data_IF_309434684830
#
_entry.id   IF_309434684830
#
_cell.length_a   1.000
_cell.length_b   1.000
_cell.length_c   1.000
_cell.angle_alpha   90.00
_cell.angle_beta   90.00
_cell.angle_gamma   90.00
#
_symmetry.space_group_name_H-M   'P 1'
#
loop_
_entity.id
_entity.type
_entity.pdbx_description
1 polymer ?
#
# COMPACT_ATOMS: atom_id res chain seq x y z
N UNK A 1 64.68 33.45 23.21
CA UNK A 1 64.09 32.34 21.89
C UNK A 1 62.72 33.42 21.21
N UNK A 2 63.13 33.85 20.26
CA UNK A 2 62.71 34.75 19.41
C UNK A 2 61.89 33.55 18.23
N UNK A 3 60.68 33.48 17.88
CA UNK A 3 60.44 32.71 16.51
C UNK A 3 59.63 33.88 15.51
N UNK A 4 60.11 34.39 14.82
CA UNK A 4 59.55 35.15 13.96
C UNK A 4 58.52 34.02 13.06
N UNK A 5 57.11 34.02 12.66
CA UNK A 5 56.40 33.50 11.88
C UNK A 5 57.06 34.16 10.48
N UNK A 6 57.23 32.89 9.88
CA UNK A 6 57.36 32.89 8.23
C UNK A 6 56.14 33.56 7.65
N UNK A 7 56.12 34.15 6.67
CA UNK A 7 54.86 34.92 5.71
C UNK A 7 55.05 33.73 4.66
N UNK A 8 54.48 32.61 4.28
CA UNK A 8 54.37 32.29 3.23
C UNK A 8 53.17 32.66 2.63
N UNK A 9 54.01 33.71 1.19
CA UNK A 9 53.64 33.78 0.25
C UNK A 9 52.34 32.82 -0.75
N UNK A 10 51.45 32.77 -0.68
CA UNK A 10 50.62 32.40 -0.91
C UNK A 10 50.79 32.90 -2.60
N UNK A 11 51.16 33.23 -3.43
CA UNK A 11 50.73 33.05 -4.98
C UNK A 11 49.72 32.65 -5.48
N UNK A 12 48.70 33.39 -5.37
CA UNK A 12 47.12 32.92 -5.96
C UNK A 12 47.64 33.11 -7.56
N UNK A 13 47.62 31.82 -8.30
CA UNK A 13 47.85 31.74 -9.34
C UNK A 13 46.34 32.30 -10.34
N UNK A 14 45.86 33.53 -10.67
CA UNK A 14 44.58 33.49 -11.12
C UNK A 14 44.70 32.63 -12.48
N UNK A 15 44.10 31.43 -12.08
CA UNK A 15 43.95 30.41 -13.42
C UNK A 15 43.69 31.60 -14.60
N UNK A 16 44.31 30.97 -15.71
CA UNK A 16 44.78 31.24 -17.12
C UNK A 16 43.13 31.27 -17.65
N UNK A 17 42.48 32.77 -18.07
CA UNK A 17 41.56 33.17 -18.84
C UNK A 17 40.83 32.00 -19.46
N UNK A 18 41.82 31.19 -20.44
CA UNK A 18 41.00 30.53 -20.92
C UNK A 18 40.89 28.98 -20.31
N UNK A 19 41.47 28.25 -19.48
CA UNK A 19 41.00 27.58 -18.52
C UNK A 19 39.42 27.54 -17.91
N UNK A 20 39.23 29.37 -17.62
CA UNK A 20 37.72 29.35 -16.91
C UNK A 20 36.95 29.21 -17.81
N UNK A 21 36.88 30.09 -19.49
CA UNK A 21 36.63 30.05 -20.43
C UNK A 21 36.07 28.58 -20.86
N UNK A 22 37.02 27.87 -20.90
CA UNK A 22 36.99 26.76 -21.34
C UNK A 22 36.11 25.44 -20.22
N UNK A 23 36.21 26.05 -18.44
CA UNK A 23 35.03 25.21 -17.84
C UNK A 23 33.50 25.53 -18.48
N UNK A 24 33.35 26.79 -18.76
CA UNK A 24 32.03 27.54 -18.70
C UNK A 24 31.45 26.94 -20.11
N UNK A 25 32.78 26.79 -21.17
CA UNK A 25 32.28 26.06 -22.59
C UNK A 25 31.77 24.45 -21.85
N UNK A 26 32.74 24.37 -21.11
CA UNK A 26 32.21 22.58 -21.00
C UNK A 26 30.55 22.35 -20.35
N UNK A 27 31.10 23.44 -18.99
CA UNK A 27 29.08 23.55 -18.27
C UNK A 27 28.07 24.04 -19.24
N UNK A 28 28.49 24.89 -20.16
CA UNK A 28 27.29 25.06 -21.41
C UNK A 28 27.14 24.08 -22.25
N UNK A 29 27.91 22.94 -22.46
CA UNK A 29 27.56 21.36 -23.38
C UNK A 29 27.07 20.74 -22.55
N UNK A 30 27.29 20.59 -20.97
CA UNK A 30 26.61 19.63 -20.40
C UNK A 30 25.22 20.01 -19.80
N UNK A 31 24.60 21.48 -20.34
CA UNK A 31 22.97 21.79 -20.28
C UNK A 31 22.66 20.71 -21.47
N UNK A 32 22.22 19.05 -20.86
CA UNK A 32 21.96 17.98 -21.65
C UNK A 32 20.72 18.65 -22.31
N UNK A 33 20.22 19.06 -23.29
CA UNK A 33 19.41 19.40 -24.28
C UNK A 33 18.88 17.74 -24.27
N UNK A 34 17.53 17.67 -23.34
CA UNK A 34 17.28 16.17 -23.32
C UNK A 34 16.63 16.18 -25.07
N UNK A 35 17.20 15.66 -25.68
CA UNK A 35 16.90 15.64 -27.24
C UNK A 35 15.36 14.64 -27.31
N UNK A 36 14.51 15.36 -27.28
CA UNK A 36 13.43 14.96 -27.27
C UNK A 36 13.05 13.63 -28.54
N UNK A 37 12.93 12.49 -28.14
CA UNK A 37 13.32 11.36 -28.85
C UNK A 37 12.10 11.49 -29.83
N UNK A 38 12.12 11.04 -31.27
CA UNK A 38 11.43 11.50 -32.15
C UNK A 38 9.96 10.57 -32.10
N UNK A 39 9.49 11.48 -31.71
CA UNK A 39 7.52 10.77 -31.22
C UNK A 39 7.14 10.27 -32.67
N UNK A 40 7.03 8.96 -33.16
CA UNK A 40 6.18 8.70 -34.75
C UNK A 40 4.71 9.30 -34.39
N UNK A 41 4.55 9.50 -35.45
CA UNK A 41 2.95 10.72 -35.73
C UNK A 41 1.82 9.77 -35.34
N UNK A 42 1.73 8.83 -35.15
CA UNK A 42 0.97 7.99 -34.66
C UNK A 42 1.05 8.04 -32.90
N UNK A 43 2.04 8.36 -32.43
CA UNK A 43 1.70 8.18 -31.06
C UNK A 43 1.47 9.76 -30.57
N UNK A 44 2.00 10.74 -31.27
CA UNK A 44 1.42 11.83 -31.04
C UNK A 44 0.36 12.03 -30.43
N UNK A 45 -0.96 11.82 -31.53
CA UNK A 45 -2.03 11.93 -31.27
C UNK A 45 -2.62 11.30 -29.86
N UNK A 46 -1.79 10.02 -29.55
CA UNK A 46 -2.36 9.56 -28.09
C UNK A 46 -1.31 10.21 -26.93
N UNK A 47 0.06 10.93 -27.27
CA UNK A 47 0.56 11.61 -26.42
C UNK A 47 -0.32 13.21 -25.69
N UNK A 48 -1.13 13.18 -26.94
CA UNK A 48 -1.65 15.04 -26.91
C UNK A 48 -2.83 14.61 -26.13
N UNK A 49 -3.87 13.06 -26.63
CA UNK A 49 -4.96 13.05 -25.93
C UNK A 49 -4.31 12.48 -24.44
N UNK A 50 -3.09 12.03 -23.89
CA UNK A 50 -3.00 11.86 -22.23
C UNK A 50 -2.98 13.19 -21.81
N UNK A 51 -2.42 13.66 -22.63
CA UNK A 51 -1.89 15.28 -21.74
C UNK A 51 -2.97 16.23 -21.94
N UNK A 52 -4.36 16.22 -22.39
CA UNK A 52 -5.02 16.57 -22.53
C UNK A 52 -6.33 16.13 -21.15
N UNK A 53 -5.74 14.82 -20.90
CA UNK A 53 -6.55 14.56 -19.23
C UNK A 53 -6.46 15.44 -18.04
N UNK A 54 -7.26 15.23 -17.49
CA UNK A 54 -7.08 15.56 -15.94
C UNK A 54 -6.43 14.91 -14.76
N UNK A 55 -5.27 15.25 -14.50
CA UNK A 55 -4.65 14.18 -13.25
C UNK A 55 -5.07 13.62 -12.30
N UNK A 56 -4.89 12.61 -12.04
CA UNK A 56 -6.30 11.96 -11.24
C UNK A 56 -5.79 12.00 -9.63
N UNK A 57 -4.35 12.47 -9.24
CA UNK A 57 -3.92 12.89 -8.11
C UNK A 57 -4.43 14.06 -8.08
N UNK A 58 -5.17 14.16 -6.58
CA UNK A 58 -5.68 15.23 -5.96
C UNK A 58 -4.61 16.18 -5.04
N UNK A 59 -4.29 17.54 -5.00
CA UNK A 59 -3.51 18.03 -4.78
C UNK A 59 -4.33 19.36 -4.53
N UNK A 60 -4.88 19.72 -3.22
CA UNK A 60 -5.52 20.91 -3.04
C UNK A 60 -4.80 21.49 -1.76
N UNK A 61 -3.13 22.00 -1.59
CA UNK A 61 -2.29 22.14 -0.51
C UNK A 61 -2.25 23.81 -0.91
N UNK A 62 -2.04 24.25 -1.86
CA UNK A 62 -2.17 25.50 -3.28
C UNK A 62 -3.56 26.31 -2.16
N UNK A 63 -4.69 25.50 -1.99
CA UNK A 63 -6.16 25.73 -1.80
C UNK A 63 -5.71 26.59 0.13
N UNK A 64 -6.66 27.64 0.01
CA UNK A 64 -7.21 27.98 1.64
C UNK A 64 -7.50 27.18 2.05
N UNK A 65 -7.78 27.39 3.38
CA UNK A 65 -8.62 26.57 4.67
C UNK A 65 -10.07 27.25 4.61
N UNK A 66 -10.91 26.94 4.70
CA UNK A 66 -12.47 27.23 4.66
C UNK A 66 -12.65 28.03 6.11
N UNK A 67 -12.85 29.43 6.02
CA UNK A 67 -13.38 30.23 7.27
C UNK A 67 -14.75 29.75 7.43
N UNK A 68 -15.99 29.85 6.30
CA UNK A 68 -17.08 29.36 6.79
C UNK A 68 -17.90 27.91 7.05
N UNK A 69 -18.48 27.80 7.17
CA UNK A 69 -19.09 26.52 7.28
C UNK A 69 -19.89 25.90 5.98
N UNK A 70 -20.09 26.98 4.65
CA UNK A 70 -20.48 26.64 3.65
C UNK A 70 -19.30 26.96 2.54
N UNK A 71 -18.72 26.43 1.88
CA UNK A 71 -17.78 27.03 1.07
C UNK A 71 -17.81 26.38 -0.22
N UNK A 72 -17.28 26.49 -1.12
CA UNK A 72 -17.32 26.37 -2.86
C UNK A 72 -16.15 25.08 -2.98
N UNK A 73 -15.99 24.01 -2.66
CA UNK A 73 -14.84 22.55 -2.89
C UNK A 73 -13.70 23.18 -3.99
N UNK A 74 -13.97 24.07 -4.83
CA UNK A 74 -13.14 24.31 -5.90
C UNK A 74 -12.15 25.52 -5.64
N UNK A 75 -12.48 25.98 -4.60
CA UNK A 75 -11.21 27.13 -4.07
C UNK A 75 -10.90 26.98 -2.47
N UNK A 76 -11.09 25.76 -1.99
CA UNK A 76 -10.68 25.99 -0.72
C UNK A 76 -10.67 24.07 -0.66
N UNK A 77 -9.81 24.07 0.54
CA UNK A 77 -9.14 22.75 1.31
C UNK A 77 -10.47 21.85 1.59
N UNK A 78 -10.15 20.35 1.26
CA UNK A 78 -11.26 19.33 1.56
C UNK A 78 -11.36 19.18 2.85
N UNK A 79 -11.97 18.97 3.69
CA UNK A 79 -12.18 18.90 5.42
C UNK A 79 -12.31 17.79 5.59
N UNK A 80 -10.93 17.37 6.14
CA UNK A 80 -10.13 15.95 6.87
C UNK A 80 -11.51 15.42 7.89
N UNK A 81 -12.20 14.31 8.28
CA UNK A 81 -12.85 13.99 9.27
C UNK A 81 -12.39 13.50 10.16
N UNK A 82 -12.38 13.29 11.24
CA UNK A 82 -12.06 12.17 12.37
C UNK A 82 -13.23 10.63 11.79
N UNK A 83 -12.60 9.55 12.11
CA UNK A 83 -12.86 8.41 11.46
C UNK A 83 -14.38 8.57 12.09
N UNK A 84 -14.96 8.50 13.41
CA UNK A 84 -16.08 8.25 13.98
C UNK A 84 -16.90 9.26 13.37
N UNK A 85 -16.21 10.79 13.11
CA UNK A 85 -17.66 11.55 12.53
C UNK A 85 -17.94 11.25 10.71
N UNK A 86 -16.81 10.82 9.96
CA UNK A 86 -16.88 10.22 8.76
C UNK A 86 -18.29 9.17 8.88
N UNK A 87 -18.16 8.17 9.79
CA UNK A 87 -18.49 6.92 9.85
C UNK A 87 -20.25 7.35 10.03
N UNK A 88 -20.30 7.94 10.87
CA UNK A 88 -21.53 9.03 11.45
C UNK A 88 -22.26 9.76 10.51
N UNK A 89 -21.81 10.21 9.67
CA UNK A 89 -21.73 11.49 8.38
C UNK A 89 -22.56 10.02 7.23
N UNK A 90 -21.89 8.96 6.94
CA UNK A 90 -22.43 7.95 6.50
C UNK A 90 -23.65 7.26 7.23
N UNK A 91 -23.87 6.85 8.04
CA UNK A 91 -24.96 6.58 8.57
C UNK A 91 -26.37 7.64 8.62
N UNK A 92 -26.41 9.04 8.92
CA UNK A 92 -27.12 10.04 9.00
C UNK A 92 -27.70 9.38 7.35
N UNK A 93 -27.01 9.34 6.32
CA UNK A 93 -27.32 9.30 4.78
C UNK A 93 -28.04 8.21 4.60
N UNK A 94 -27.84 7.06 5.64
CA UNK A 94 -28.62 5.75 5.39
C UNK A 94 -29.42 5.64 6.28
N UNK A 95 -29.92 6.46 7.06
CA UNK A 95 -31.23 6.28 8.09
C UNK A 95 -32.17 5.89 7.34
N UNK A 96 -33.41 5.29 8.08
CA UNK A 96 -34.66 4.75 7.34
C UNK A 96 -35.03 5.53 6.53
N UNK A 97 -35.07 7.31 6.91
CA UNK A 97 -36.18 7.95 5.84
C UNK A 97 -34.96 8.94 5.19
N UNK A 98 -34.29 8.15 4.85
CA UNK A 98 -33.07 8.56 3.72
C UNK A 98 -33.05 7.59 2.46
N UNK A 99 -32.03 6.80 2.37
CA UNK A 99 -31.59 5.62 1.88
C UNK A 99 -32.23 4.36 1.87
N UNK A 100 -32.38 4.20 3.39
CA UNK A 100 -33.17 3.28 4.05
C UNK A 100 -32.43 1.55 3.64
N UNK A 101 -30.77 1.92 4.15
CA UNK A 101 -30.04 0.73 3.92
C UNK A 101 -29.23 0.92 5.16
N UNK A 102 -29.54 0.48 6.64
CA UNK A 102 -28.98 1.14 8.02
C UNK A 102 -27.41 0.17 7.70
N UNK A 103 -27.73 -0.93 7.26
CA UNK A 103 -26.63 -2.06 6.92
C UNK A 103 -25.34 -2.19 6.21
N UNK A 104 -25.39 -1.10 5.09
CA UNK A 104 -24.83 -0.63 4.08
C UNK A 104 -23.38 -1.17 4.61
N UNK A 105 -22.42 -1.99 3.59
CA UNK A 105 -21.21 -1.67 3.41
C UNK A 105 -20.14 -0.21 3.44
N UNK A 106 -19.67 -0.13 3.92
CA UNK A 106 -18.49 1.14 4.35
C UNK A 106 -17.01 0.66 3.43
N UNK A 107 -16.60 1.47 1.94
CA UNK A 107 -16.05 1.35 1.53
C UNK A 107 -14.52 2.30 2.12
N UNK A 108 -13.34 1.62 2.32
CA UNK A 108 -12.12 2.72 1.85
C UNK A 108 -11.51 2.67 0.67
N UNK A 109 -11.45 3.83 0.05
CA UNK A 109 -10.73 4.16 -1.03
C UNK A 109 -9.72 4.90 -0.89
N UNK A 110 -8.55 4.22 -0.80
CA UNK A 110 -6.81 4.72 0.09
C UNK A 110 -6.42 5.05 -1.85
N UNK A 111 -5.99 6.07 -2.23
CA UNK A 111 -4.91 6.68 -3.33
C UNK A 111 -3.46 6.33 -3.08
N UNK A 112 -2.95 5.51 -3.62
CA UNK A 112 -1.19 5.52 -3.39
C UNK A 112 -0.49 6.10 -4.56
N UNK A 113 0.81 6.28 -4.12
CA UNK A 113 1.76 6.71 -4.87
C UNK A 113 2.95 5.89 -5.01
N UNK A 114 2.52 5.21 -6.43
CA UNK A 114 3.20 4.14 -6.76
C UNK A 114 4.08 4.20 -7.68
N UNK A 115 4.90 5.12 -7.34
CA UNK A 115 6.29 5.61 -7.52
C UNK A 115 7.44 4.76 -7.34
N UNK A 116 8.51 3.70 -7.54
CA UNK A 116 9.11 3.26 -7.32
C UNK A 116 10.42 3.96 -6.71
N UNK A 117 11.72 3.19 -6.26
CA UNK A 117 12.73 4.60 -5.96
C UNK A 117 13.72 5.10 -7.31
N UNK A 118 13.39 4.28 -8.45
CA UNK A 118 13.69 5.15 -9.55
C UNK A 118 12.60 5.99 -10.21
N UNK A 119 12.67 6.99 -10.93
CA UNK A 119 11.43 7.54 -11.14
C UNK A 119 10.93 7.25 -12.62
N UNK A 120 11.70 6.17 -13.26
CA UNK A 120 10.89 5.68 -14.41
C UNK A 120 11.10 3.79 -13.43
N UNK A 121 10.78 3.46 -12.84
CA UNK A 121 10.36 2.24 -12.12
C UNK A 121 9.36 2.95 -11.02
N UNK A 122 7.64 1.96 -11.53
CA UNK A 122 6.37 1.69 -10.95
C UNK A 122 6.29 0.94 -10.32
N UNK A 123 5.42 1.00 -9.05
CA UNK A 123 5.38 -0.49 -8.33
C UNK A 123 4.28 -0.95 -9.14
N UNK A 124 4.47 -2.65 -9.29
CA UNK A 124 3.36 -3.40 -9.94
C UNK A 124 2.37 -3.85 -8.89
N UNK A 125 1.23 -3.96 -9.74
CA UNK A 125 0.16 -3.99 -8.98
C UNK A 125 0.02 -5.62 -8.15
N UNK A 126 -0.39 -5.32 -7.08
CA UNK A 126 -0.15 -6.73 -5.79
C UNK A 126 -1.69 -6.87 -5.12
N UNK A 127 -2.15 -7.62 -4.89
CA UNK A 127 -3.18 -8.30 -3.97
C UNK A 127 -2.88 -8.90 -2.77
N UNK A 128 -3.13 -8.43 -1.86
CA UNK A 128 -3.15 -8.91 0.03
C UNK A 128 -4.41 -9.36 0.30
N UNK A 129 -4.32 -10.05 1.69
CA UNK A 129 -5.38 -9.81 2.48
C UNK A 129 -4.95 -9.64 3.99
N UNK A 130 -5.65 -8.97 4.51
CA UNK A 130 -5.26 -8.35 5.94
C UNK A 130 -6.00 -9.33 7.17
N UNK A 131 -5.16 -9.69 7.69
CA UNK A 131 -5.68 -9.82 8.99
C UNK A 131 -6.53 -8.97 9.82
N UNK A 132 -7.59 -8.91 10.29
CA UNK A 132 -8.43 -8.13 10.40
C UNK A 132 -9.20 -7.92 12.19
N UNK A 133 -9.19 -7.65 13.13
CA UNK A 133 -9.26 -7.67 14.79
C UNK A 133 -10.48 -7.84 15.08
N UNK A 134 -11.99 -7.56 13.70
CA UNK A 134 -13.39 -7.46 13.97
C UNK A 134 -13.54 -7.95 12.35
N UNK A 135 -14.22 -9.39 12.97
CA UNK A 135 -14.73 -9.77 11.56
C UNK A 135 -16.23 -9.35 11.44
N UNK A 136 -16.47 -9.64 10.51
CA UNK A 136 -17.60 -9.18 9.90
C UNK A 136 -17.74 -9.78 8.14
N UNK A 137 -19.03 -10.16 7.77
CA UNK A 137 -19.65 -10.32 6.32
C UNK A 137 -19.25 -10.02 5.16
N UNK A 138 -18.08 -10.30 4.64
CA UNK A 138 -17.40 -9.37 3.41
C UNK A 138 -18.51 -9.69 1.98
N UNK A 139 -19.65 -10.59 2.13
CA UNK A 139 -20.67 -11.36 1.36
C UNK A 139 -20.09 -11.83 -0.30
N UNK A 140 -18.70 -12.05 0.15
CA UNK A 140 -17.89 -13.13 -0.77
C UNK A 140 -17.55 -14.31 0.03
N UNK A 141 -18.63 -15.48 -1.01
CA UNK A 141 -17.93 -16.98 -0.84
C UNK A 141 -16.17 -17.37 -1.20
N UNK A 142 -15.49 -17.21 -0.18
CA UNK A 142 -14.09 -17.49 -0.27
C UNK A 142 -13.61 -19.39 0.12
N UNK A 143 -13.01 -20.12 -1.67
CA UNK A 143 -12.45 -21.15 -1.69
C UNK A 143 -11.10 -21.38 -1.39
N UNK A 144 -10.30 -21.84 -0.49
CA UNK A 144 -9.28 -21.97 -0.37
C UNK A 144 -8.60 -23.45 0.04
N UNK A 145 -7.95 -23.77 -0.77
CA UNK A 145 -7.07 -25.41 -0.88
C UNK A 145 -5.62 -24.77 0.20
N UNK A 146 -5.20 -25.66 0.91
CA UNK A 146 -4.17 -25.76 1.68
C UNK A 146 -3.78 -27.18 1.36
N UNK A 147 -1.77 -27.09 1.27
CA UNK A 147 -0.88 -27.85 0.69
C UNK A 147 -0.20 -28.18 2.27
N UNK A 148 0.35 -29.27 2.35
CA UNK A 148 1.37 -29.67 3.23
C UNK A 148 1.74 -31.21 3.25
N UNK A 149 3.11 -30.94 3.60
CA UNK A 149 3.21 -32.60 4.04
C UNK A 149 2.63 -33.52 5.05
N UNK A 150 2.63 -32.27 5.96
CA UNK A 150 2.63 -33.15 8.17
C UNK A 150 0.61 -33.08 7.74
N UNK A 151 0.44 -34.38 8.18
CA UNK A 151 -0.93 -34.68 8.45
C UNK A 151 -1.80 -33.74 9.71
N UNK A 152 -1.02 -32.90 10.43
CA UNK A 152 -1.72 -32.56 11.25
C UNK A 152 -1.39 -30.74 10.98
N UNK A 153 -0.73 -30.55 10.14
CA UNK A 153 -1.05 -28.87 9.87
C UNK A 153 -2.06 -29.21 8.50
N UNK A 154 -2.46 -30.48 7.92
CA UNK A 154 -3.40 -30.62 7.35
C UNK A 154 -4.66 -30.37 7.40
N UNK A 155 -5.02 -31.50 9.16
CA UNK A 155 -6.13 -30.84 9.49
C UNK A 155 -6.37 -30.03 10.22
N UNK A 156 -5.65 -29.30 10.72
CA UNK A 156 -5.51 -27.92 11.37
C UNK A 156 -6.16 -26.71 10.22
N UNK A 157 -5.81 -26.80 8.74
CA UNK A 157 -6.09 -25.69 7.91
C UNK A 157 -7.60 -26.88 7.56
N UNK A 158 -8.17 -27.73 7.67
CA UNK A 158 -9.51 -27.87 7.40
C UNK A 158 -10.35 -27.61 8.67
N UNK A 159 -9.80 -27.70 9.66
CA UNK A 159 -10.02 -27.29 11.14
C UNK A 159 -10.45 -25.37 10.67
N UNK A 160 -9.76 -25.06 10.99
CA UNK A 160 -9.94 -23.45 10.30
C UNK A 160 -10.61 -23.02 9.38
N UNK A 161 -11.40 -24.26 8.19
CA UNK A 161 -12.20 -23.86 7.02
C UNK A 161 -11.66 -23.77 5.93
N UNK A 162 -10.57 -24.40 5.60
CA UNK A 162 -10.38 -25.08 3.70
C UNK A 162 -11.25 -25.79 3.41
N UNK A 163 -11.37 -25.54 2.49
CA UNK A 163 -12.10 -26.78 1.73
C UNK A 163 -11.90 -28.10 1.61
N UNK A 164 -10.50 -27.92 1.14
CA UNK A 164 -9.37 -28.70 0.65
C UNK A 164 -8.07 -28.69 1.44
N UNK A 165 -7.21 -29.78 2.07
CA UNK A 165 -6.13 -29.94 1.99
C UNK A 165 -5.10 -31.13 2.19
N UNK A 166 -4.29 -30.90 1.56
CA UNK A 166 -3.57 -32.40 1.17
C UNK A 166 -1.91 -32.26 1.18
N UNK A 167 -1.51 -33.31 1.18
CA UNK A 167 0.04 -33.57 0.21
C UNK A 167 0.00 -33.47 -1.02
N UNK A 168 0.98 -34.49 -1.16
CA UNK A 168 1.59 -35.15 -2.75
C UNK A 168 1.23 -35.88 -3.31
N UNK A 169 -0.37 -36.28 -2.72
CA UNK A 169 -1.52 -37.13 -3.57
C UNK A 169 -2.44 -36.14 -3.98
N UNK A 170 -2.55 -35.05 -3.44
CA UNK A 170 -3.52 -33.90 -3.57
C UNK A 170 -3.26 -33.21 -4.85
N UNK A 171 -1.59 -33.00 -4.92
CA UNK A 171 -1.20 -32.31 -6.17
C UNK A 171 -1.00 -33.44 -7.52
N UNK A 172 -0.89 -34.80 -6.80
CA UNK A 172 -1.04 -35.43 -8.41
C UNK A 172 -2.44 -35.40 -8.85
N UNK A 173 -3.36 -35.30 -8.06
CA UNK A 173 -4.60 -35.57 -8.49
C UNK A 173 -5.28 -33.83 -9.30
N UNK A 174 -4.03 -32.67 -8.94
CA UNK A 174 -4.61 -31.30 -9.42
C UNK A 174 -4.10 -31.63 -10.93
N UNK A 175 -2.59 -31.93 -10.30
CA UNK A 175 -1.56 -32.18 -11.90
C UNK A 175 -2.58 -32.82 -13.33
N UNK A 176 -3.15 -34.15 -12.73
CA UNK A 176 -4.05 -35.20 -13.56
C UNK A 176 -5.24 -34.42 -14.02
N UNK A 177 -5.53 -33.65 -13.51
CA UNK A 177 -6.69 -32.32 -13.64
C UNK A 177 -7.98 -32.97 -12.86
N UNK A 178 -7.70 -34.04 -12.49
CA UNK A 178 -8.97 -34.39 -11.32
C UNK A 178 -9.61 -33.26 -10.36
N UNK A 179 -8.96 -32.29 -10.31
CA UNK A 179 -9.58 -31.17 -9.30
C UNK A 179 -9.05 -29.71 -9.92
N UNK A 180 -10.10 -29.08 -9.97
CA UNK A 180 -9.70 -28.46 -11.10
C UNK A 180 -9.63 -26.79 -9.88
N UNK A 181 -8.15 -26.35 -9.65
CA UNK A 181 -7.47 -24.87 -8.79
C UNK A 181 -8.13 -23.75 -9.47
N UNK A 182 -9.53 -23.35 -10.51
CA UNK A 182 -10.20 -22.40 -11.13
C UNK A 182 -11.10 -22.36 -9.78
N UNK A 183 -11.57 -23.39 -8.70
CA UNK A 183 -12.89 -23.06 -8.12
C UNK A 183 -12.28 -22.55 -6.78
N UNK A 184 -10.85 -22.64 -6.49
CA UNK A 184 -10.42 -21.92 -5.33
C UNK A 184 -9.72 -21.04 -5.35
N UNK A 185 -10.29 -19.73 -4.89
CA UNK A 185 -9.84 -18.79 -4.81
C UNK A 185 -8.39 -18.00 -4.57
N UNK A 186 -8.33 -19.02 -2.76
CA UNK A 186 -6.79 -18.73 -2.75
C UNK A 186 -5.81 -20.21 -2.57
N UNK A 187 -5.08 -20.09 -3.00
CA UNK A 187 -4.10 -21.22 -2.27
C UNK A 187 -3.17 -20.83 -1.83
N UNK A 188 -2.86 -22.04 -0.11
CA UNK A 188 -1.82 -21.50 0.94
C UNK A 188 -1.37 -22.95 1.27
N UNK A 189 0.03 -22.75 1.53
CA UNK A 189 0.87 -23.81 1.95
C UNK A 189 1.88 -23.32 2.95
N UNK A 190 2.62 -24.83 3.26
CA UNK A 190 3.68 -25.01 4.29
C UNK A 190 4.93 -24.73 3.62
N UNK A 191 5.91 -24.26 3.73
CA UNK A 191 7.19 -24.42 3.29
C UNK A 191 7.91 -25.81 2.84
N UNK A 192 7.16 -26.98 3.71
CA UNK A 192 7.74 -28.00 3.72
C UNK A 192 7.44 -28.78 2.24
N UNK A 193 6.55 -28.29 1.66
CA UNK A 193 5.77 -29.12 0.50
C UNK A 193 6.43 -28.04 -0.84
N UNK A 194 6.79 -27.09 -0.33
CA UNK A 194 7.26 -26.37 -1.88
C UNK A 194 8.11 -27.05 -3.28
N UNK A 195 8.94 -27.80 -2.55
CA UNK A 195 9.66 -28.56 -4.38
C UNK A 195 8.52 -29.63 -4.43
N UNK A 196 7.73 -30.44 -4.25
CA UNK A 196 6.78 -30.80 -4.48
C UNK A 196 5.75 -30.17 -5.30
N UNK A 197 5.25 -28.93 -4.69
CA UNK A 197 4.52 -27.66 -5.44
C UNK A 197 5.10 -27.01 -6.29
N UNK A 198 6.41 -27.10 -7.14
CA UNK A 198 6.60 -26.17 -8.40
C UNK A 198 6.35 -26.87 -9.48
N UNK A 199 5.72 -28.31 -9.15
CA UNK A 199 5.34 -29.31 -10.31
C UNK A 199 4.05 -28.06 -11.07
N UNK A 200 3.61 -27.72 -10.11
CA UNK A 200 1.89 -27.31 -10.84
C UNK A 200 2.02 -25.47 -10.75
N UNK A 201 3.16 -24.98 -10.80
CA UNK A 201 3.66 -23.33 -10.91
C UNK A 201 2.99 -23.21 -12.35
N UNK A 202 3.27 -23.52 -13.47
CA UNK A 202 2.54 -23.29 -14.59
C UNK A 202 0.54 -23.56 -14.92
N UNK A 203 0.36 -24.04 -13.93
CA UNK A 203 -1.02 -24.56 -13.84
C UNK A 203 -1.78 -22.62 -12.98
N UNK A 204 -0.52 -23.13 -11.64
CA UNK A 204 -1.34 -22.18 -10.49
C UNK A 204 -0.65 -20.89 -10.79
N UNK A 205 0.27 -20.21 -11.89
CA UNK A 205 0.32 -18.65 -12.35
C UNK A 205 0.43 -17.62 -11.22
N UNK A 206 -0.95 -16.67 -11.22
CA UNK A 206 -0.63 -15.41 -10.55
C UNK A 206 -1.16 -16.00 -8.55
N UNK A 207 -1.50 -17.55 -8.41
CA UNK A 207 -1.92 -18.12 -7.46
C UNK A 207 -1.16 -18.70 -6.67
N UNK A 208 0.19 -18.86 -7.16
CA UNK A 208 1.45 -19.55 -6.58
C UNK A 208 1.58 -18.62 -5.01
N UNK A 209 1.75 -19.75 -4.22
CA UNK A 209 1.81 -19.54 -3.06
C UNK A 209 3.61 -18.24 -2.90
N UNK A 210 3.37 -17.46 -1.94
CA UNK A 210 4.50 -16.80 -1.81
C UNK A 210 4.40 -15.90 -0.18
N UNK A 211 5.28 -16.21 0.42
CA UNK A 211 5.67 -15.22 1.92
C UNK A 211 5.42 -14.30 1.87
N UNK A 212 5.72 -13.00 0.90
CA UNK A 212 5.49 -12.19 0.53
C UNK A 212 3.74 -11.42 0.60
N UNK A 213 2.92 -12.65 0.26
CA UNK A 213 1.47 -12.46 0.13
C UNK A 213 1.27 -12.75 1.46
N UNK A 214 1.66 -13.46 2.44
CA UNK A 214 1.15 -14.43 3.63
C UNK A 214 0.54 -15.63 3.34
N UNK A 215 0.70 -16.31 1.79
CA UNK A 215 0.01 -17.42 1.21
C UNK A 215 1.13 -18.64 1.64
N UNK A 216 2.58 -18.41 2.13
CA UNK A 216 3.79 -19.73 2.76
C UNK A 216 3.53 -19.43 3.87
N UNK A 217 2.82 -19.83 4.86
CA UNK A 217 4.13 -19.90 6.34
C UNK A 217 3.43 -21.22 6.89
N UNK A 218 4.04 -21.39 8.40
CA UNK A 218 4.46 -22.39 9.06
C UNK A 218 3.04 -22.89 9.87
N UNK A 219 2.34 -21.85 10.13
CA UNK A 219 1.05 -22.26 10.69
C UNK A 219 -0.27 -21.98 9.71
N UNK A 220 -0.74 -23.10 9.65
CA UNK A 220 -1.83 -22.71 8.28
C UNK A 220 -2.99 -23.02 9.03
N UNK A 221 -3.29 -22.80 10.12
CA UNK A 221 -4.50 -22.47 10.79
C UNK A 221 -4.67 -21.16 10.84
N UNK A 222 -3.93 -20.31 11.52
CA UNK A 222 -4.13 -18.73 11.69
C UNK A 222 -4.02 -18.36 10.06
N UNK A 223 -3.03 -18.44 8.94
CA UNK A 223 -2.96 -18.30 7.83
C UNK A 223 -4.89 -18.36 7.25
N UNK A 224 -4.99 -19.45 7.67
CA UNK A 224 -6.45 -19.74 6.88
C UNK A 224 -7.45 -18.99 7.41
N UNK A 225 -7.67 -19.10 9.03
CA UNK A 225 -8.42 -17.83 9.43
C UNK A 225 -8.01 -16.61 8.53
N UNK A 226 -7.17 -16.13 8.11
CA UNK A 226 -6.95 -14.78 7.67
C UNK A 226 -7.36 -14.47 6.36
N UNK A 227 -7.18 -16.02 5.19
CA UNK A 227 -8.04 -15.78 4.17
C UNK A 227 -9.36 -15.51 4.16
N UNK A 228 -10.14 -16.61 5.20
CA UNK A 228 -11.39 -16.73 5.20
C UNK A 228 -11.89 -15.24 5.58
N UNK A 229 -11.64 -14.69 7.05
CA UNK A 229 -12.30 -13.71 7.63
C UNK A 229 -11.41 -12.13 7.25
N UNK A 230 -10.19 -11.98 6.62
CA UNK A 230 -9.45 -10.96 6.15
C UNK A 230 -10.45 -9.90 5.09
N UNK A 231 -10.01 -8.37 5.07
CA UNK A 231 -10.39 -7.64 4.15
C UNK A 231 -8.93 -8.10 2.90
N UNK A 232 -9.80 -8.63 1.59
CA UNK A 232 -8.76 -8.62 0.67
C UNK A 232 -8.90 -7.23 0.16
N UNK A 233 -7.46 -6.90 -0.40
CA UNK A 233 -7.54 -5.92 -1.30
C UNK A 233 -6.59 -6.07 -2.84
N UNK A 234 -6.95 -4.99 -3.76
CA UNK A 234 -6.35 -5.00 -4.61
C UNK A 234 -5.99 -3.55 -5.00
N UNK A 235 -4.36 -3.43 -4.89
CA UNK A 235 -3.53 -2.20 -5.22
C UNK A 235 -3.82 -2.17 -6.81
N UNK A 236 -4.66 -1.30 -7.88
CA UNK A 236 -4.28 -1.08 -9.15
C UNK A 236 -3.73 -0.12 -9.11
N UNK A 237 -2.84 -0.23 -10.46
CA UNK A 237 -2.08 1.06 -10.82
C UNK A 237 -2.76 1.66 -12.12
N UNK A 238 -3.18 2.61 -12.47
CA UNK A 238 -3.29 3.54 -13.64
C UNK A 238 -2.77 3.07 -14.67
N UNK A 239 -3.44 2.85 -15.99
CA UNK A 239 -2.96 2.96 -16.92
C UNK A 239 -2.39 3.75 -17.47
N UNK A 240 -2.38 5.14 -17.41
CA UNK A 240 -2.34 5.95 -17.81
C UNK A 240 -1.25 6.84 -17.14
N UNK A 241 -1.60 7.26 -15.64
CA UNK A 241 -0.47 7.51 -14.61
C UNK A 241 -0.28 6.40 -13.72
N UNK A 242 0.90 5.79 -14.43
CA UNK A 242 1.65 4.63 -13.72
C UNK A 242 2.23 5.06 -12.56
N UNK A 243 2.23 6.23 -12.02
CA UNK A 243 2.88 6.58 -10.40
C UNK A 243 1.42 6.74 -9.76
N UNK A 244 -0.06 6.46 -10.02
CA UNK A 244 -0.81 6.53 -8.91
C UNK A 244 -1.64 5.58 -8.94
N UNK A 245 -2.18 4.54 -7.87
CA UNK A 245 -2.32 3.50 -7.32
C UNK A 245 -4.29 3.97 -6.78
N UNK A 246 -4.82 2.66 -7.05
CA UNK A 246 -6.30 3.00 -6.11
C UNK A 246 -6.66 1.41 -5.42
N UNK A 247 -6.93 1.78 -4.28
CA UNK A 247 -7.18 0.44 -3.40
C UNK A 247 -8.67 0.94 -3.12
N UNK A 248 -9.65 0.01 -3.24
CA UNK A 248 -11.13 -0.16 -3.12
C UNK A 248 -11.40 -0.94 -1.88
N UNK A 249 -11.85 -1.15 -1.34
CA UNK A 249 -12.29 -2.27 0.02
C UNK A 249 -13.37 -2.11 0.88
N UNK A 250 -14.03 -2.84 1.09
CA UNK A 250 -14.49 -3.07 2.51
C UNK A 250 -14.14 -3.39 3.35
N UNK A 251 -14.45 -2.59 4.72
CA UNK A 251 -13.75 -2.54 6.15
C UNK A 251 -14.55 -2.99 7.05
N UNK A 252 -15.74 -3.06 6.36
CA UNK A 252 -17.02 -3.25 7.54
C UNK A 252 -18.34 -2.89 6.84
N UNK A 253 -19.59 -3.05 7.87
CA UNK A 253 -20.83 -2.45 7.72
C UNK A 253 -21.06 -1.78 8.74
N UNK A 254 -21.83 -0.45 8.40
CA UNK A 254 -22.14 0.77 8.90
C UNK A 254 -22.98 0.64 10.17
N UNK A 255 -23.67 -1.13 10.79
CA UNK A 255 -23.97 -1.37 12.10
C UNK A 255 -22.98 -1.25 12.31
N UNK A 256 -21.66 -1.87 12.90
CA UNK A 256 -20.51 -1.93 13.32
C UNK A 256 -20.20 -1.19 14.32
N UNK A 257 -20.12 -1.06 15.69
CA UNK A 257 -19.46 -0.43 16.53
C UNK A 257 -18.32 0.38 15.63
N UNK A 258 -18.17 2.20 15.75
CA UNK A 258 -17.44 2.79 15.00
C UNK A 258 -15.98 2.64 15.73
N UNK A 259 -15.49 2.23 17.12
CA UNK A 259 -14.42 1.88 17.19
C UNK A 259 -13.99 0.55 16.54
N UNK A 260 -14.93 -0.76 16.37
CA UNK A 260 -14.14 -1.23 15.40
C UNK A 260 -14.06 -1.88 14.21
N UNK A 261 -14.91 -0.20 13.66
CA UNK A 261 -14.40 -0.35 12.34
C UNK A 261 -13.47 0.49 11.80
N UNK A 262 -12.91 1.23 12.71
CA UNK A 262 -11.53 2.18 13.04
C UNK A 262 -10.79 1.31 12.96
N UNK A 263 -10.55 0.12 13.89
CA UNK A 263 -9.21 -0.92 14.09
C UNK A 263 -8.74 -1.31 13.08
N UNK A 264 -9.88 -1.90 12.13
CA UNK A 264 -10.51 -2.48 11.14
C UNK A 264 -9.72 -1.73 9.88
N UNK A 265 -10.09 -0.78 9.69
CA UNK A 265 -9.34 0.14 8.78
C UNK A 265 -7.98 0.63 9.38
N UNK A 266 -7.62 1.32 10.74
CA UNK A 266 -5.97 1.18 10.94
C UNK A 266 -5.07 -0.12 10.69
N UNK A 267 -5.89 -1.08 10.78
CA UNK A 267 -4.83 -2.79 10.39
C UNK A 267 -4.86 -2.92 8.97
N UNK A 268 -5.67 -2.11 7.61
CA UNK A 268 -5.60 -1.95 6.27
C UNK A 268 -4.52 -1.01 6.17
N UNK A 269 -4.54 0.22 6.64
CA UNK A 269 -3.27 1.17 6.63
C UNK A 269 -1.97 0.73 7.12
N UNK A 270 -1.97 -0.07 8.11
CA UNK A 270 -0.54 -0.16 7.92
C UNK A 270 -0.35 -1.66 7.47
N UNK A 271 -1.04 -2.46 7.13
CA UNK A 271 -0.81 -3.39 5.74
C UNK A 271 0.18 -2.79 4.94
N UNK A 272 -1.12 -1.90 4.28
CA UNK A 272 -0.94 -1.21 3.30
C UNK A 272 0.92 -0.45 3.12
N UNK A 273 0.72 0.37 4.27
CA UNK A 273 1.67 0.95 4.75
C UNK A 273 3.47 0.28 4.48
N UNK A 274 3.30 -1.34 5.23
CA UNK A 274 4.16 -2.28 4.96
C UNK A 274 4.22 -2.43 3.43
N UNK A 275 3.92 -2.60 2.90
CA UNK A 275 3.94 -3.24 1.11
C UNK A 275 4.52 -1.39 0.12
N UNK A 276 4.97 -0.37 1.13
CA UNK A 276 5.46 0.56 0.66
C UNK A 276 6.92 -0.05 -0.19
N UNK A 277 7.22 0.77 -1.15
CA UNK A 277 8.87 0.52 -1.76
C UNK A 277 9.54 1.39 -0.94
N UNK A 278 10.99 1.23 -0.52
CA UNK A 278 12.15 1.73 -0.43
C UNK A 278 12.39 2.97 -1.02
N UNK A 279 11.64 3.88 -0.87
CA UNK A 279 11.92 5.41 -1.01
C UNK A 279 11.74 6.28 -0.18
N UNK A 280 12.19 7.61 -0.29
CA UNK A 280 11.65 8.90 0.60
C UNK A 280 10.24 9.09 -0.35
N UNK A 281 8.98 9.98 0.79
CA UNK A 281 7.65 10.33 1.04
C UNK A 281 7.07 9.43 1.10
N UNK A 282 5.64 10.52 1.06
CA UNK A 282 4.65 9.56 0.91
C UNK A 282 4.01 8.25 0.00
N UNK A 283 3.36 7.08 0.72
CA UNK A 283 3.25 5.99 -0.21
C UNK A 283 1.65 6.36 -0.22
N UNK A 284 1.26 6.14 0.77
CA UNK A 284 -0.42 6.76 0.54
C UNK A 284 -0.66 8.14 0.37
N UNK A 285 -1.19 8.79 0.00
CA UNK A 285 -1.83 9.77 -0.57
C UNK A 285 -2.70 10.32 -0.15
N UNK A 286 -4.29 9.68 -0.29
CA UNK A 286 -5.00 10.24 0.83
C UNK A 286 -6.13 8.18 0.58
N UNK A 287 -7.10 8.72 1.91
CA UNK A 287 -8.17 7.81 2.03
C UNK A 287 -9.17 8.56 2.21
N UNK A 288 -10.34 8.06 1.74
CA UNK A 288 -11.48 8.47 1.46
C UNK A 288 -12.61 7.20 1.84
N UNK A 289 -13.32 7.59 3.01
CA UNK A 289 -14.55 6.66 3.14
C UNK A 289 -15.94 6.60 2.22
N UNK A 290 -16.41 5.55 1.94
CA UNK A 290 -18.00 5.83 0.92
C UNK A 290 -18.35 4.44 1.28
N UNK A 291 -20.04 5.13 1.53
CA UNK A 291 -20.76 4.03 1.62
C UNK A 291 -22.06 4.12 0.73
N UNK A 292 -22.46 3.36 -0.93
CA UNK A 292 -23.34 3.53 -1.71
C UNK A 292 -24.15 3.06 -1.09
N UNK A 293 -26.02 3.83 -1.33
CA UNK A 293 -26.11 4.54 -2.66
C UNK A 293 -25.35 5.71 -2.08
N UNK A 294 -25.23 6.57 -1.24
CA UNK A 294 -24.43 8.14 -1.31
C UNK A 294 -23.47 8.58 -1.98
N UNK A 295 -23.41 9.40 -2.75
CA UNK A 295 -22.60 9.28 -3.74
C UNK A 295 -21.06 10.26 -2.80
N UNK A 296 -21.47 10.33 -1.37
CA UNK A 296 -20.60 10.87 -0.77
C UNK A 296 -19.14 10.54 -0.15
N UNK A 297 -17.54 11.02 -0.20
CA UNK A 297 -16.46 10.89 -0.34
C UNK A 297 -16.03 11.80 0.76
N UNK A 298 -15.45 10.97 2.14
CA UNK A 298 -15.33 11.72 2.99
C UNK A 298 -13.65 10.95 3.54
N UNK A 299 -12.91 12.74 3.65
CA UNK A 299 -11.46 12.31 3.66
C UNK A 299 -11.09 12.19 5.19
N UNK A 300 -10.46 11.15 5.26
CA UNK A 300 -10.22 10.72 6.62
C UNK A 300 -8.78 10.83 6.69
N UNK A 301 -8.05 11.23 7.65
CA UNK A 301 -6.95 11.32 8.46
C UNK A 301 -6.22 10.00 8.37
N UNK A 302 -5.10 9.03 7.56
CA UNK A 302 -4.08 8.05 7.46
C UNK A 302 -3.19 8.15 8.76
N UNK A 303 -2.89 9.32 8.58
CA UNK A 303 -1.56 9.44 9.51
C UNK A 303 -1.31 8.77 10.85
N UNK A 304 -2.53 9.28 11.51
CA UNK A 304 -3.00 8.53 13.11
C UNK A 304 -2.53 6.90 13.38
N UNK A 305 -2.67 6.19 11.85
CA UNK A 305 -2.43 4.86 12.10
C UNK A 305 -0.98 4.37 11.35
N UNK A 306 0.06 4.93 10.99
CA UNK A 306 0.92 4.84 10.46
C UNK A 306 2.12 5.23 12.07
N UNK A 307 2.72 4.42 12.47
CA UNK A 307 4.00 4.43 13.56
C UNK A 307 4.84 4.52 12.44
N UNK A 308 5.04 6.24 12.78
CA UNK A 308 6.50 7.34 12.13
C UNK A 308 7.26 6.41 12.79
N UNK A 309 8.75 6.40 12.03
CA UNK A 309 9.85 6.10 12.26
C UNK A 309 10.32 6.69 13.21
N UNK A 310 10.14 7.94 13.47
CA UNK A 310 10.16 8.81 13.94
C UNK A 310 10.08 8.41 16.04
N UNK A 311 8.83 7.50 16.01
CA UNK A 311 8.52 7.59 17.09
C UNK A 311 9.07 5.86 17.80
N UNK A 312 9.53 5.41 16.72
CA UNK A 312 10.56 4.27 16.79
C UNK A 312 12.08 4.01 17.35
N UNK A 313 12.40 5.61 16.52
CA UNK A 313 13.44 6.19 17.25
C UNK A 313 13.33 7.29 18.68
N UNK A 314 12.43 7.51 18.99
CA UNK A 314 12.52 8.12 20.22
C UNK A 314 12.01 7.04 21.20
N UNK A 315 11.13 5.98 20.54
CA UNK A 315 11.50 4.90 22.10
C UNK A 315 12.88 4.00 22.09
N UNK A 316 13.68 3.26 21.27
CA UNK A 316 15.19 3.32 21.31
C UNK A 316 15.64 4.03 22.18
N UNK A 317 15.45 5.53 22.19
CA UNK A 317 16.49 6.27 22.78
C UNK A 317 16.38 6.28 24.02
N UNK A 318 14.78 6.19 24.53
CA UNK A 318 14.14 6.10 25.46
C UNK A 318 14.31 4.81 26.77
N UNK A 319 14.04 3.86 25.99
CA UNK A 319 14.82 2.23 26.39
C UNK A 319 16.68 2.24 26.67
N UNK A 320 17.45 3.02 25.40
CA UNK A 320 18.60 2.73 25.67
C UNK A 320 19.07 3.94 27.00
N UNK A 321 18.47 4.88 27.28
CA UNK A 321 18.63 5.68 28.17
C UNK A 321 18.31 5.43 29.79
N UNK A 322 17.01 4.23 29.88
CA UNK A 322 16.59 3.07 30.86
C UNK A 322 17.95 2.13 31.20
N UNK A 323 18.45 1.76 30.26
CA UNK A 323 19.31 0.44 30.36
C UNK A 323 20.28 1.12 30.55
N UNK A 324 21.10 2.68 30.04
CA UNK A 324 21.85 3.20 30.68
C UNK A 324 21.97 3.36 31.99
N UNK A 325 20.97 3.93 32.30
CA UNK A 325 20.53 4.60 33.79
C UNK A 325 20.95 3.33 34.83
N UNK A 326 19.94 2.11 34.25
CA UNK A 326 20.49 1.06 35.57
C UNK A 326 21.28 0.35 35.59
N UNK A 327 22.60 0.90 34.72
CA UNK A 327 23.59 0.06 34.05
C UNK A 327 24.96 1.31 35.29
N UNK A 328 24.33 2.46 35.50
CA UNK A 328 25.02 3.51 36.54
C UNK A 328 24.30 3.07 37.84
N UNK A 329 23.34 2.57 37.76
CA UNK A 329 23.01 2.35 39.49
C UNK A 329 23.37 1.20 40.30
N UNK A 330 23.88 0.29 39.46
CA UNK A 330 24.70 -0.81 40.14
C UNK A 330 26.45 -0.67 40.38
#
# INVERSE_FOLDING_TARGET
FLIEPSFIQSRNYAARKGTRERKQKKKVKKVEVEKVAFIPHNQRKKDRLLAARATLKYDDSWKSAPVDNVYHTKYYRSKIYPFEEAVQCHRETHHPDMYNVPNASLFARIELYMQGEKKTRFVDDFNQVVAIPHKFDHGEERAIIAFSKTAEAQKEALDAGAQLAGGVDLIKQVQNGAISLQNFHFVVAHPDILPELLALRGVMKRKFPNPKNGTLDVDLATVTERFINGIHYYAKKDEHEKDFGLVETVIGTLDMEPTHLEENFAALVKDLYAMRPKREGHFISRCLLRSPPSPEQLTVDYNLYIEDEKDKKEKKVEDEDEEEGERVAL
#
